data_IF_733857549692
#
_entry.id   IF_733857549692
#
_cell.length_a   1.000
_cell.length_b   1.000
_cell.length_c   1.000
_cell.angle_alpha   90.00
_cell.angle_beta   90.00
_cell.angle_gamma   90.00
#
_symmetry.space_group_name_H-M   'P 1'
#
loop_
_entity.id
_entity.type
_entity.pdbx_description
1 polymer ?
#
# COMPACT_ATOMS: atom_id res chain seq x y z
N UNK A 1 8.96 44.59 -24.48
CA UNK A 1 9.35 43.66 -25.31
C UNK A 1 9.46 42.61 -24.42
N UNK A 2 10.05 42.74 -22.90
CA UNK A 2 10.31 42.15 -21.40
C UNK A 2 9.16 41.46 -21.32
N UNK A 3 8.44 41.99 -20.85
CA UNK A 3 7.32 41.52 -19.89
C UNK A 3 6.53 40.32 -20.69
N UNK A 4 6.35 40.38 -21.71
CA UNK A 4 5.67 38.96 -22.74
C UNK A 4 6.47 37.51 -22.23
N UNK A 5 7.30 37.58 -22.98
CA UNK A 5 8.58 36.75 -22.64
C UNK A 5 8.87 35.86 -21.19
N UNK A 6 8.88 37.37 -19.86
CA UNK A 6 8.54 36.54 -18.24
C UNK A 6 6.88 35.89 -17.99
N UNK A 7 5.70 35.99 -19.15
CA UNK A 7 4.60 35.11 -18.86
C UNK A 7 4.86 33.34 -19.37
N UNK A 8 5.48 33.32 -20.76
CA UNK A 8 6.05 32.62 -20.88
C UNK A 8 6.96 31.31 -20.12
N UNK A 9 7.72 32.41 -19.34
CA UNK A 9 8.42 31.24 -18.47
C UNK A 9 7.94 30.80 -17.18
N UNK A 10 6.79 31.29 -16.98
CA UNK A 10 5.78 30.94 -15.59
C UNK A 10 4.87 29.66 -16.14
N UNK A 11 4.79 29.97 -17.43
CA UNK A 11 3.55 28.74 -17.79
C UNK A 11 4.49 27.29 -17.68
N UNK A 12 5.76 27.55 -18.65
CA UNK A 12 7.05 26.19 -18.27
C UNK A 12 7.21 25.25 -17.09
N UNK A 13 6.56 26.43 -15.98
CA UNK A 13 7.18 25.53 -14.37
C UNK A 13 5.71 25.14 -13.50
N UNK A 14 5.01 24.72 -14.36
CA UNK A 14 3.85 23.82 -14.16
C UNK A 14 4.23 22.17 -14.77
N UNK A 15 5.12 21.73 -13.67
CA UNK A 15 4.98 20.06 -13.81
C UNK A 15 4.02 19.53 -12.56
N UNK A 16 3.17 18.64 -13.40
CA UNK A 16 2.23 18.03 -12.67
C UNK A 16 2.92 17.11 -11.78
N UNK A 17 2.29 17.10 -10.32
CA UNK A 17 2.84 16.90 -9.07
C UNK A 17 2.20 15.53 -9.21
N UNK A 18 2.82 14.22 -9.61
CA UNK A 18 1.93 13.04 -9.57
C UNK A 18 2.22 12.60 -8.60
N UNK A 19 1.07 11.99 -7.93
CA UNK A 19 1.52 11.99 -6.79
C UNK A 19 1.80 9.97 -6.69
N UNK A 20 2.78 9.31 -5.78
CA UNK A 20 3.23 8.11 -5.99
C UNK A 20 1.60 6.80 -5.87
N UNK A 21 1.84 6.31 -7.09
CA UNK A 21 0.72 4.93 -7.26
C UNK A 21 0.89 3.98 -5.89
N UNK A 22 -0.16 4.54 -4.94
CA UNK A 22 -0.34 3.29 -3.99
C UNK A 22 -0.88 2.05 -4.61
N UNK A 23 0.22 0.62 -4.45
CA UNK A 23 -0.58 -0.24 -5.11
C UNK A 23 -0.82 -1.28 -3.40
N UNK A 24 -1.64 -1.70 -3.44
CA UNK A 24 -2.75 -2.52 -2.69
C UNK A 24 -2.74 -4.21 -3.30
N UNK A 25 -2.00 -4.87 -2.51
CA UNK A 25 -2.10 -6.38 -2.48
C UNK A 25 -2.80 -7.55 -1.96
N UNK A 26 -3.54 -8.03 -2.19
CA UNK A 26 -4.66 -8.80 -1.74
C UNK A 26 -4.20 -10.42 -1.36
N UNK A 27 -3.05 -10.13 -0.22
CA UNK A 27 -2.80 -11.30 0.10
C UNK A 27 -3.91 -12.95 0.80
N UNK A 28 -4.99 -12.27 1.33
CA UNK A 28 -6.62 -13.23 1.02
C UNK A 28 -7.21 -12.66 1.29
N UNK A 29 -8.33 -12.85 0.28
CA UNK A 29 -9.60 -12.57 0.39
C UNK A 29 -11.14 -14.03 0.31
N UNK A 30 -11.66 -13.79 1.74
CA UNK A 30 -12.73 -14.01 1.81
C UNK A 30 -13.87 -14.28 2.10
N UNK A 31 -14.64 -13.11 1.50
CA UNK A 31 -15.83 -12.59 1.44
C UNK A 31 -15.58 -10.52 1.36
N UNK A 32 -17.43 -10.68 1.14
CA UNK A 32 -17.93 -9.22 1.19
C UNK A 32 -17.08 -8.50 2.25
N UNK A 33 -16.04 -6.97 1.65
CA UNK A 33 -15.83 -6.14 2.32
C UNK A 33 -16.47 -5.93 4.12
N UNK A 34 -17.82 -5.80 3.65
CA UNK A 34 -19.21 -5.53 4.86
C UNK A 34 -19.04 -6.77 5.83
N UNK A 35 -18.86 -7.80 5.30
CA UNK A 35 -18.87 -9.36 6.29
C UNK A 35 -17.72 -9.71 6.80
N UNK A 36 -16.66 -9.13 6.52
CA UNK A 36 -15.38 -10.13 7.11
C UNK A 36 -14.53 -8.41 7.64
N UNK A 37 -13.92 -9.36 8.38
CA UNK A 37 -12.58 -8.17 8.95
C UNK A 37 -11.64 -8.04 8.09
N UNK A 38 -11.33 -6.57 8.20
CA UNK A 38 -10.28 -6.13 6.93
C UNK A 38 -8.92 -6.02 7.45
N UNK A 39 -7.83 -7.18 7.38
CA UNK A 39 -6.88 -6.59 8.06
C UNK A 39 -5.45 -6.14 7.17
N UNK A 40 -5.51 -4.94 7.09
CA UNK A 40 -4.52 -4.13 6.03
C UNK A 40 -3.48 -3.84 7.07
N UNK A 41 -2.06 -4.45 6.10
CA UNK A 41 -0.67 -4.17 6.46
C UNK A 41 -0.36 -3.27 5.99
N UNK A 42 0.47 -1.92 6.49
CA UNK A 42 0.61 -0.99 5.72
C UNK A 42 2.95 -1.07 5.93
N UNK A 43 3.46 -0.97 4.93
CA UNK A 43 5.17 -0.92 5.28
C UNK A 43 5.15 0.08 5.21
N UNK A 44 6.42 0.10 6.76
CA UNK A 44 6.93 1.11 7.23
C UNK A 44 8.98 0.98 7.11
N UNK A 45 8.82 1.52 6.67
CA UNK A 45 10.62 1.64 6.18
C UNK A 45 11.31 1.03 5.36
N UNK A 46 10.69 0.48 4.52
CA UNK A 46 10.75 -0.25 3.40
C UNK A 46 11.41 0.73 2.12
N UNK A 47 11.91 0.62 1.38
CA UNK A 47 12.45 1.04 0.24
C UNK A 47 11.81 0.57 -1.07
N UNK A 48 11.83 1.23 -1.82
CA UNK A 48 11.04 0.76 -3.63
C UNK A 48 11.53 -1.00 -4.03
N UNK A 49 12.65 -0.56 -3.66
CA UNK A 49 13.70 -2.17 -3.99
C UNK A 49 12.97 -3.00 -2.66
N UNK A 50 12.35 -2.70 -1.98
CA UNK A 50 12.54 -3.67 -0.25
C UNK A 50 10.84 -4.05 -0.58
N UNK A 51 10.06 -3.48 -2.03
CA UNK A 51 8.77 -4.16 -1.80
C UNK A 51 8.25 -5.20 -1.83
N UNK A 52 8.79 -6.47 -2.37
CA UNK A 52 8.49 -7.54 -2.51
C UNK A 52 8.89 -8.65 -1.42
N UNK A 53 10.21 -7.99 -0.73
CA UNK A 53 10.50 -8.70 0.89
C UNK A 53 9.40 -7.94 2.14
N UNK A 54 9.12 -6.75 1.53
CA UNK A 54 7.92 -5.89 2.33
C UNK A 54 6.77 -7.48 2.64
N UNK A 55 6.53 -7.76 0.89
CA UNK A 55 4.93 -8.60 0.49
C UNK A 55 5.19 -9.73 1.62
N UNK A 56 6.73 -10.45 1.34
CA UNK A 56 7.52 -11.51 1.85
C UNK A 56 6.86 -11.56 3.52
N UNK A 57 7.03 -10.65 3.80
CA UNK A 57 7.09 -10.35 5.74
C UNK A 57 5.61 -10.27 5.87
N UNK A 58 5.01 -9.84 5.67
CA UNK A 58 3.68 -9.36 5.38
C UNK A 58 2.87 -11.21 5.55
N UNK A 59 3.40 -12.15 4.74
CA UNK A 59 3.36 -13.50 4.66
C UNK A 59 3.15 -14.12 5.70
N UNK A 60 4.57 -14.00 6.32
CA UNK A 60 5.21 -14.61 7.51
C UNK A 60 4.21 -14.39 8.63
N UNK A 61 4.27 -13.01 8.79
CA UNK A 61 3.49 -12.31 9.88
C UNK A 61 1.25 -12.89 9.62
N UNK A 62 1.38 -13.28 8.57
CA UNK A 62 0.09 -13.48 8.43
C UNK A 62 -0.70 -14.72 9.20
N UNK A 63 0.97 -15.73 8.35
CA UNK A 63 0.97 -17.75 8.35
C UNK A 63 0.58 -17.84 9.87
N UNK A 64 1.67 -16.82 10.75
CA UNK A 64 1.62 -16.63 12.28
C UNK A 64 0.54 -16.16 12.45
N UNK A 65 0.04 -15.22 12.52
CA UNK A 65 -1.12 -15.21 13.23
C UNK A 65 -2.19 -15.45 13.36
N UNK A 66 -2.30 -16.79 12.27
CA UNK A 66 -3.41 -17.45 11.73
C UNK A 66 -2.99 -18.75 12.57
N UNK A 67 -1.31 -19.41 13.22
CA UNK A 67 -1.05 -20.24 14.40
C UNK A 67 -1.81 -19.74 15.44
N UNK A 68 -2.50 -18.81 15.95
CA UNK A 68 -2.52 -18.38 17.76
C UNK A 68 -4.26 -18.59 17.57
N UNK A 69 -4.82 -19.71 18.52
CA UNK A 69 -6.31 -19.01 18.81
C UNK A 69 -6.49 -17.60 19.68
N UNK A 70 -7.53 -17.34 19.50
CA UNK A 70 -8.68 -17.45 18.40
C UNK A 70 -8.55 -17.42 17.06
N UNK A 71 -7.66 -16.73 16.66
CA UNK A 71 -7.34 -16.08 15.08
C UNK A 71 -7.12 -17.79 14.39
N UNK A 72 -6.89 -18.81 14.75
CA UNK A 72 -7.01 -19.90 13.75
C UNK A 72 -7.67 -20.66 12.89
N UNK A 73 -8.78 -20.26 14.29
CA UNK A 73 -10.37 -20.75 14.31
C UNK A 73 -11.23 -19.71 13.39
N UNK A 74 -11.22 -18.76 13.36
CA UNK A 74 -11.73 -17.79 12.78
C UNK A 74 -11.28 -17.11 11.52
N UNK A 75 -10.10 -17.70 11.04
CA UNK A 75 -9.67 -17.49 10.01
C UNK A 75 -10.08 -16.94 8.51
N UNK A 76 -11.41 -18.09 8.38
CA UNK A 76 -12.38 -17.66 7.22
C UNK A 76 -13.08 -16.34 7.32
N UNK A 77 -12.86 -15.31 8.62
CA UNK A 77 -14.05 -13.88 8.97
C UNK A 77 -12.75 -12.78 7.95
N UNK A 78 -11.46 -13.67 7.82
CA UNK A 78 -10.49 -12.06 7.27
C UNK A 78 -10.46 -12.23 5.83
N UNK A 79 -10.10 -10.91 5.35
CA UNK A 79 -9.30 -10.35 4.82
C UNK A 79 -8.10 -9.86 4.72
N UNK A 80 -7.23 -10.04 3.76
CA UNK A 80 -5.90 -9.66 4.64
C UNK A 80 -5.35 -8.91 3.24
N UNK A 81 -4.92 -7.87 3.65
CA UNK A 81 -4.54 -7.25 2.82
C UNK A 81 -3.14 -6.01 2.94
N UNK A 82 -2.20 -5.85 1.46
CA UNK A 82 -0.90 -5.53 2.15
C UNK A 82 -0.94 -3.75 1.15
N UNK A 83 -0.64 -2.91 1.83
CA UNK A 83 -0.42 -1.71 0.95
C UNK A 83 0.83 -1.46 0.73
N UNK A 84 1.82 -1.32 -0.29
CA UNK A 84 3.13 -0.81 -0.45
C UNK A 84 3.37 0.61 -0.50
N UNK A 85 3.41 0.82 0.61
CA UNK A 85 4.47 2.42 0.97
C UNK A 85 5.45 2.43 1.17
N UNK A 86 5.94 3.03 -0.28
CA UNK A 86 7.70 3.61 -0.54
C UNK A 86 7.93 4.63 0.45
N UNK A 87 9.14 4.39 1.80
CA UNK A 87 9.64 4.97 2.69
C UNK A 87 11.03 6.02 1.87
N UNK A 88 11.32 6.67 2.15
CA UNK A 88 12.66 7.64 1.77
C UNK A 88 13.90 7.26 2.28
#
# INVERSE_FOLDING_TARGET
>A
MTRVFSYWLVLLACTPLVSQPISVDTIRWAGSEDDRINLVFLGDGYQESELDKYITDVHKVVDHFFTESPFKEYKPYFNILAIKVVSR
#
